data_IF_613449355379
#
_entry.id   IF_613449355379
#
_cell.length_a   1.000
_cell.length_b   1.000
_cell.length_c   1.000
_cell.angle_alpha   90.00
_cell.angle_beta   90.00
_cell.angle_gamma   90.00
#
_symmetry.space_group_name_H-M   'P 1'
#
loop_
_entity.id
_entity.type
_entity.pdbx_description
1 polymer ?
#
# COMPACT_ATOMS: atom_id res chain seq x y z
N UNK A 1 11.91 -31.38 -9.70
CA UNK A 1 11.08 -32.13 -8.23
C UNK A 1 9.93 -30.98 -8.43
N UNK A 2 8.18 -31.28 -8.68
CA UNK A 2 7.05 -30.28 -8.55
C UNK A 2 6.77 -29.44 -7.09
N UNK A 3 6.98 -27.95 -7.67
CA UNK A 3 6.43 -27.53 -6.22
C UNK A 3 5.10 -27.52 -5.52
N UNK A 4 5.03 -27.92 -4.65
CA UNK A 4 3.23 -28.22 -3.75
C UNK A 4 3.17 -27.08 -2.93
N UNK A 5 2.45 -26.15 -3.10
CA UNK A 5 2.37 -25.21 -2.21
C UNK A 5 0.27 -25.74 -1.80
N UNK A 6 0.81 -25.31 -0.42
CA UNK A 6 -0.68 -25.84 0.49
C UNK A 6 -1.79 -24.56 0.18
N UNK A 7 -2.61 -24.33 -0.40
CA UNK A 7 -3.85 -22.83 -0.22
C UNK A 7 -4.68 -23.17 0.66
N UNK A 8 -4.90 -22.41 1.21
CA UNK A 8 -6.34 -21.79 2.14
C UNK A 8 -7.42 -20.67 1.57
N UNK A 9 -8.64 -21.07 1.95
CA UNK A 9 -9.19 -19.47 1.79
C UNK A 9 -8.94 -18.27 2.23
N UNK A 10 -7.64 -18.47 2.92
CA UNK A 10 -7.27 -16.83 3.55
C UNK A 10 -6.03 -17.32 2.42
N UNK A 11 -4.84 -17.84 1.86
CA UNK A 11 -3.72 -17.53 0.95
C UNK A 11 -2.89 -18.94 1.86
N UNK A 12 -1.75 -18.95 0.66
CA UNK A 12 -1.25 -19.94 0.84
C UNK A 12 -0.50 -20.18 2.76
N UNK A 13 -0.32 -21.35 2.51
CA UNK A 13 0.66 -21.66 4.11
C UNK A 13 1.91 -21.75 3.95
N UNK A 14 2.24 -20.27 4.83
CA UNK A 14 3.58 -19.82 5.02
C UNK A 14 4.69 -21.00 6.26
N UNK A 15 3.86 -21.88 6.92
CA UNK A 15 5.24 -23.08 7.29
C UNK A 15 5.71 -23.71 6.68
N UNK A 16 5.49 -23.91 5.21
CA UNK A 16 5.95 -25.37 4.04
C UNK A 16 7.72 -25.13 4.46
N UNK A 17 8.71 -25.88 4.31
CA UNK A 17 10.13 -25.85 4.20
C UNK A 17 10.10 -24.97 3.06
N UNK A 18 9.49 -25.40 1.62
CA UNK A 18 10.02 -24.41 0.45
C UNK A 18 9.52 -23.06 1.10
N UNK A 19 8.11 -22.35 1.56
CA UNK A 19 8.24 -21.20 1.57
C UNK A 19 9.21 -20.44 2.51
N UNK A 20 9.68 -20.91 3.44
CA UNK A 20 10.34 -20.70 4.58
C UNK A 20 11.76 -19.61 4.27
N UNK A 21 12.18 -19.75 3.01
CA UNK A 21 13.41 -19.38 2.33
C UNK A 21 12.69 -17.50 1.80
N UNK A 22 11.73 -17.53 1.43
CA UNK A 22 11.02 -16.21 0.59
C UNK A 22 10.41 -15.43 1.71
N UNK A 23 10.00 -15.63 2.66
CA UNK A 23 9.09 -15.12 3.28
C UNK A 23 10.31 -14.25 4.82
N UNK A 24 11.70 -14.88 4.74
CA UNK A 24 12.98 -14.33 4.96
C UNK A 24 13.57 -12.62 4.67
N UNK A 25 13.44 -12.99 2.83
CA UNK A 25 13.87 -12.26 2.20
C UNK A 25 13.11 -10.74 2.16
N UNK A 26 11.81 -10.86 1.74
CA UNK A 26 10.62 -10.03 1.89
C UNK A 26 10.83 -9.35 3.18
N UNK A 27 10.57 -9.92 4.84
CA UNK A 27 10.25 -9.32 5.65
C UNK A 27 11.77 -8.63 6.52
N UNK A 28 12.99 -8.95 6.03
CA UNK A 28 13.78 -8.73 6.31
C UNK A 28 13.84 -9.28 7.86
N UNK A 29 14.06 -10.03 7.88
CA UNK A 29 14.03 -11.04 9.85
C UNK A 29 13.93 -12.18 9.75
N UNK A 30 14.45 -12.90 10.64
CA UNK A 30 14.54 -14.31 11.04
C UNK A 30 12.84 -14.58 11.36
N UNK A 31 11.88 -15.04 10.78
CA UNK A 31 10.80 -15.99 10.75
C UNK A 31 10.94 -16.30 11.71
N UNK A 32 10.20 -16.24 12.78
CA UNK A 32 10.19 -17.06 14.29
C UNK A 32 10.03 -18.54 13.75
N UNK A 33 10.15 -19.88 13.62
CA UNK A 33 10.15 -21.17 13.98
C UNK A 33 8.07 -20.81 13.61
N UNK A 34 7.19 -20.19 12.56
CA UNK A 34 6.30 -20.35 12.45
C UNK A 34 5.13 -21.91 12.70
N UNK A 35 6.53 -22.87 12.47
CA UNK A 35 6.07 -24.42 12.56
C UNK A 35 6.09 -24.85 13.82
N UNK A 36 5.44 -25.23 14.50
CA UNK A 36 4.69 -26.36 15.51
C UNK A 36 4.15 -27.08 14.44
N UNK A 37 4.07 -28.40 15.28
CA UNK A 37 3.50 -29.44 14.61
C UNK A 37 2.03 -29.46 14.40
N UNK A 38 1.09 -28.86 15.40
CA UNK A 38 -0.15 -28.80 15.57
C UNK A 38 -0.84 -27.13 14.90
N UNK A 39 -0.07 -26.76 14.41
CA UNK A 39 -0.64 -25.19 14.22
C UNK A 39 0.35 -24.64 12.57
N UNK A 40 -0.86 -24.61 11.38
CA UNK A 40 0.07 -24.05 10.27
C UNK A 40 -0.48 -22.50 10.34
N UNK A 41 0.18 -21.66 9.68
CA UNK A 41 0.14 -20.38 9.14
C UNK A 41 -0.26 -19.83 7.54
N UNK A 42 -1.53 -19.43 7.45
CA UNK A 42 -2.15 -18.99 6.13
C UNK A 42 -1.59 -17.41 6.06
N UNK A 43 -1.45 -16.80 5.13
CA UNK A 43 -0.73 -15.46 4.84
C UNK A 43 -1.93 -15.06 3.61
N UNK A 44 -2.57 -14.11 4.36
CA UNK A 44 -3.61 -13.35 3.55
C UNK A 44 -2.44 -12.15 3.08
N UNK A 45 -3.02 -12.26 1.64
CA UNK A 45 -2.11 -11.05 0.90
C UNK A 45 -2.70 -10.87 -0.13
N UNK A 46 -3.68 -9.42 -0.46
CA UNK A 46 -4.30 -9.19 -1.44
C UNK A 46 -3.94 -9.09 -2.88
N UNK A 47 -2.20 -8.72 -3.19
CA UNK A 47 -2.21 -9.01 -4.29
C UNK A 47 -2.26 -10.38 -5.25
N UNK A 48 -1.54 -11.43 -3.84
CA UNK A 48 -2.38 -12.77 -4.04
C UNK A 48 -3.58 -13.27 -4.59
N UNK A 49 -4.85 -12.46 -3.70
CA UNK A 49 -5.79 -13.12 -3.90
C UNK A 49 -6.47 -12.76 -5.07
N UNK A 50 -6.56 -11.76 -6.39
CA UNK A 50 -7.39 -11.09 -7.55
C UNK A 50 -6.76 -11.10 -8.56
N UNK A 51 -5.83 -11.61 -8.91
CA UNK A 51 -5.15 -11.44 -9.87
C UNK A 51 -4.42 -10.03 -10.16
N UNK A 52 -3.89 -9.40 -11.41
CA UNK A 52 -2.81 -8.37 -11.51
C UNK A 52 -3.08 -7.43 -12.99
N UNK A 53 -3.94 -6.37 -12.51
CA UNK A 53 -4.17 -5.24 -13.00
C UNK A 53 -3.01 -4.37 -13.12
N UNK A 54 -1.78 -4.45 -12.84
CA UNK A 54 -0.67 -3.25 -13.02
C UNK A 54 -0.46 -2.62 -14.67
N UNK A 55 -0.73 -3.26 -14.85
CA UNK A 55 -0.10 -3.22 -16.62
C UNK A 55 -1.44 -2.40 -17.06
N UNK A 56 -2.96 -2.41 -17.26
CA UNK A 56 -4.01 -1.48 -17.28
C UNK A 56 -3.80 -0.40 -16.39
N UNK A 57 -3.14 -0.06 -14.95
CA UNK A 57 -2.98 1.16 -14.47
C UNK A 57 -1.48 1.55 -14.88
N UNK A 58 -0.53 0.89 -14.99
CA UNK A 58 0.74 1.74 -16.09
C UNK A 58 0.24 2.23 -17.02
N UNK A 59 -0.92 1.95 -17.96
CA UNK A 59 -1.31 2.67 -19.12
C UNK A 59 -2.29 3.63 -19.24
N UNK A 60 -2.86 3.69 -17.76
CA UNK A 60 -3.76 4.86 -17.29
C UNK A 60 -2.77 5.84 -16.98
N UNK A 61 -1.54 5.78 -16.53
CA UNK A 61 -0.81 6.78 -15.99
C UNK A 61 0.13 7.28 -17.64
N UNK A 62 -0.01 6.22 -18.57
CA UNK A 62 0.99 6.93 -19.84
C UNK A 62 0.01 7.67 -20.57
N UNK A 63 -1.50 7.91 -20.26
CA UNK A 63 -2.69 8.38 -21.10
C UNK A 63 -3.22 9.76 -20.53
N UNK A 64 -2.91 9.88 -19.60
CA UNK A 64 -3.57 10.57 -18.87
C UNK A 64 -2.50 12.13 -19.05
N UNK A 65 -3.77 12.92 -19.11
CA UNK A 65 -3.56 14.77 -19.42
C UNK A 65 -2.98 15.55 -18.09
N UNK A 66 -3.55 15.37 -16.91
CA UNK A 66 -3.68 16.12 -15.72
C UNK A 66 -3.64 15.34 -15.02
N UNK A 67 -3.20 15.73 -13.61
CA UNK A 67 -3.48 14.70 -12.35
C UNK A 67 -5.28 14.46 -12.38
N UNK A 68 -5.98 15.29 -12.63
CA UNK A 68 -7.76 15.34 -12.18
C UNK A 68 -8.21 13.98 -13.13
N UNK A 69 -7.69 14.12 -14.73
CA UNK A 69 -7.61 13.01 -15.54
C UNK A 69 -7.53 11.22 -14.71
N UNK A 70 -6.13 11.47 -14.72
CA UNK A 70 -5.62 10.76 -13.86
C UNK A 70 -6.42 10.03 -12.60
N UNK A 71 -6.66 10.87 -11.53
CA UNK A 71 -7.52 10.80 -10.23
C UNK A 71 -8.86 10.12 -10.90
N UNK A 72 -9.17 10.63 -11.73
CA UNK A 72 -11.05 9.91 -12.06
C UNK A 72 -11.13 8.67 -12.78
N UNK A 73 -9.99 8.42 -13.21
CA UNK A 73 -9.44 7.04 -14.56
C UNK A 73 -9.68 6.15 -13.27
N UNK A 74 -8.38 6.63 -12.33
CA UNK A 74 -8.13 5.09 -11.14
C UNK A 74 -9.23 4.96 -10.54
N UNK A 75 -10.11 6.00 -10.05
CA UNK A 75 -11.55 5.79 -9.54
C UNK A 75 -12.49 4.56 -10.00
N UNK A 76 -12.77 5.09 -11.72
CA UNK A 76 -13.23 4.42 -12.31
C UNK A 76 -12.90 3.37 -12.47
N UNK A 77 -11.82 2.70 -12.75
CA UNK A 77 -11.18 1.09 -13.02
C UNK A 77 -11.48 0.46 -11.66
N UNK A 78 -11.42 1.20 -10.09
CA UNK A 78 -11.92 0.68 -9.17
C UNK A 78 -13.21 -0.06 -8.77
N UNK A 79 -14.03 0.99 -9.41
CA UNK A 79 -15.77 0.62 -9.52
C UNK A 79 -16.10 0.32 -9.94
N UNK A 80 -15.48 -0.17 -11.33
CA UNK A 80 -15.91 -0.80 -12.61
C UNK A 80 -15.30 -2.36 -12.38
N UNK A 81 -13.91 -2.37 -12.37
CA UNK A 81 -13.43 -3.68 -11.96
C UNK A 81 -12.51 -4.27 -10.85
N UNK A 82 -12.55 -3.69 -9.89
CA UNK A 82 -12.00 -3.56 -8.67
C UNK A 82 -10.70 -3.30 -8.75
N UNK A 83 -9.70 -2.59 -8.21
CA UNK A 83 -8.19 -2.55 -8.22
C UNK A 83 -7.62 -3.77 -7.99
N UNK A 84 -6.99 -4.10 -8.81
CA UNK A 84 -6.20 -5.92 -8.44
C UNK A 84 -5.18 -5.48 -8.59
N UNK A 85 -3.83 -3.95 -8.69
CA UNK A 85 -2.73 -4.17 -9.38
C UNK A 85 -1.80 -3.64 -8.18
N UNK A 86 -0.36 -3.48 -8.70
CA UNK A 86 0.63 -3.14 -7.65
C UNK A 86 0.04 -2.30 -6.47
N UNK A 87 0.42 -2.40 -4.96
CA UNK A 87 0.10 -1.80 -4.05
C UNK A 87 1.78 -0.83 -3.94
N UNK A 88 1.13 0.42 -4.56
CA UNK A 88 1.89 1.95 -4.38
C UNK A 88 1.69 3.33 -3.93
N UNK A 89 2.21 4.10 -3.42
CA UNK A 89 2.05 5.39 -3.21
C UNK A 89 2.60 6.16 -4.43
N UNK A 90 1.59 6.51 -4.91
CA UNK A 90 1.99 7.45 -6.29
C UNK A 90 1.43 8.80 -5.77
N UNK A 91 2.55 9.24 -6.45
CA UNK A 91 2.81 11.07 -6.38
C UNK A 91 2.97 11.31 -7.87
N UNK A 92 2.39 12.48 -8.18
CA UNK A 92 1.64 13.25 -9.27
C UNK A 92 2.12 14.35 -9.65
N UNK A 93 2.23 15.08 -10.52
CA UNK A 93 2.46 16.35 -10.95
C UNK A 93 2.00 16.67 -12.13
N UNK A 94 1.51 17.78 -12.64
CA UNK A 94 1.29 18.25 -13.96
C UNK A 94 1.85 19.91 -14.53
N UNK A 95 1.65 19.98 -16.01
CA UNK A 95 2.49 21.49 -16.06
C UNK A 95 1.27 22.33 -15.64
N UNK A 96 -0.03 22.20 -15.44
CA UNK A 96 -0.77 23.15 -14.91
C UNK A 96 -0.18 23.67 -13.21
N UNK A 97 0.85 23.06 -12.92
CA UNK A 97 1.05 22.74 -11.32
C UNK A 97 0.11 22.55 -10.32
N UNK A 98 -0.63 21.72 -10.31
CA UNK A 98 -1.36 20.47 -9.66
C UNK A 98 -0.66 19.63 -9.31
N UNK A 99 -0.50 19.47 -8.25
CA UNK A 99 0.44 18.35 -7.63
C UNK A 99 -1.26 16.85 -7.04
N UNK A 100 -0.58 15.91 -6.86
CA UNK A 100 -1.70 14.54 -5.99
C UNK A 100 -1.02 13.31 -5.52
N UNK A 101 -1.75 13.00 -4.27
CA UNK A 101 -1.10 11.40 -3.65
C UNK A 101 -2.38 10.63 -3.75
N UNK A 102 -2.22 9.75 -4.20
CA UNK A 102 -2.73 8.63 -3.67
C UNK A 102 -2.56 7.01 -3.41
N UNK A 103 -2.92 6.62 -2.48
CA UNK A 103 -2.52 5.41 -1.89
C UNK A 103 -3.38 4.31 -2.75
N UNK A 104 -2.41 3.52 -3.49
CA UNK A 104 -3.09 2.11 -4.46
C UNK A 104 -2.40 1.22 -3.95
N UNK A 105 -3.37 0.89 -3.09
CA UNK A 105 -3.03 -1.22 -2.84
C UNK A 105 -4.35 -1.62 -3.01
N UNK A 106 -4.88 -3.04 -3.28
CA UNK A 106 -5.73 -3.85 -3.45
C UNK A 106 -6.15 -4.20 -1.99
N UNK A 107 -7.02 -3.75 -1.37
CA UNK A 107 -7.12 -3.81 0.10
C UNK A 107 -8.23 -4.68 0.34
N UNK A 108 -8.82 -5.42 0.46
CA UNK A 108 -10.35 -5.67 1.31
C UNK A 108 -10.93 -5.30 2.31
N UNK A 109 -12.01 -5.54 2.65
CA UNK A 109 -13.01 -5.33 3.78
C UNK A 109 -12.77 -6.46 4.58
N UNK A 110 -12.33 -6.40 5.91
CA UNK A 110 -12.26 -7.24 7.04
C UNK A 110 -14.50 -7.86 7.39
N UNK A 111 -14.69 -8.38 8.04
CA UNK A 111 -15.63 -8.59 9.01
C UNK A 111 -15.67 -7.82 10.14
N UNK A 112 -14.40 -7.85 10.86
CA UNK A 112 -14.10 -6.75 11.68
C UNK A 112 -12.98 -5.79 11.74
N UNK A 113 -13.71 -4.99 11.36
CA UNK A 113 -13.15 -3.31 10.78
C UNK A 113 -11.74 -3.03 12.11
N UNK A 114 -11.85 -3.87 13.10
CA UNK A 114 -10.54 -3.36 14.15
C UNK A 114 -9.02 -2.90 13.52
N UNK A 115 -8.66 -1.94 14.14
CA UNK A 115 -7.59 -1.13 13.50
C UNK A 115 -6.19 -2.11 13.21
N UNK A 116 -5.14 -2.14 12.76
CA UNK A 116 -4.02 -3.17 12.90
C UNK A 116 -4.15 -4.66 13.01
N UNK A 117 -5.69 -5.40 12.62
CA UNK A 117 -5.88 -6.61 12.36
C UNK A 117 -4.71 -6.96 11.28
N UNK A 118 -4.49 -6.85 10.17
CA UNK A 118 -3.63 -7.27 9.31
C UNK A 118 -2.10 -7.24 9.75
N UNK A 119 -1.64 -6.55 11.19
CA UNK A 119 -0.45 -6.82 11.63
C UNK A 119 -0.15 -7.79 12.89
N UNK A 120 -1.18 -8.53 12.69
CA UNK A 120 -1.35 -9.91 14.04
C UNK A 120 -1.76 -11.12 13.60
N UNK A 121 -1.09 -12.36 13.82
CA UNK A 121 -1.76 -13.61 13.99
C UNK A 121 -3.13 -13.57 14.48
N UNK A 122 -4.06 -14.10 13.49
CA UNK A 122 -5.21 -13.81 13.65
C UNK A 122 -5.90 -15.45 14.02
N UNK A 123 -6.84 -15.88 14.59
CA UNK A 123 -7.41 -17.16 14.84
C UNK A 123 -7.66 -17.63 14.14
N UNK A 124 -6.80 -18.35 12.84
CA UNK A 124 -7.98 -19.37 12.26
C UNK A 124 -9.17 -20.60 11.46
N UNK A 125 -9.50 -20.61 13.37
CA UNK A 125 -10.24 -21.30 13.29
C UNK A 125 -11.86 -20.93 13.26
N UNK A 126 -11.87 -19.43 13.13
CA UNK A 126 -13.10 -18.89 12.89
C UNK A 126 -13.12 -18.33 11.59
N UNK A 127 -13.84 -17.62 11.32
CA UNK A 127 -14.53 -16.88 9.94
C UNK A 127 -14.55 -15.33 10.75
N UNK A 128 -14.87 -14.88 11.60
CA UNK A 128 -14.46 -13.42 12.22
C UNK A 128 -13.83 -12.63 11.84
N UNK A 129 -12.41 -12.86 11.89
CA UNK A 129 -11.16 -11.85 10.65
C UNK A 129 -10.97 -12.21 9.36
N UNK A 130 -11.81 -13.10 8.90
CA UNK A 130 -11.85 -12.96 7.29
C UNK A 130 -12.37 -11.75 6.45
N UNK A 131 -11.65 -11.41 5.38
CA UNK A 131 -12.00 -10.67 4.31
C UNK A 131 -13.04 -11.02 3.55
N UNK A 132 -13.85 -9.87 3.84
CA UNK A 132 -15.23 -9.75 2.73
C UNK A 132 -15.05 -10.02 0.83
N UNK A 133 -15.74 -9.86 0.24
CA UNK A 133 -15.27 -10.01 -1.14
C UNK A 133 -15.08 -8.67 -1.46
N UNK A 134 -15.34 -7.48 -0.72
CA UNK A 134 -15.33 -6.32 -1.00
C UNK A 134 -14.48 -5.72 -1.05
N UNK A 135 -13.63 -5.20 -2.47
CA UNK A 135 -12.60 -4.24 -2.08
C UNK A 135 -13.03 -2.42 -1.57
N UNK A 136 -11.98 -2.47 -1.06
CA UNK A 136 -12.08 -0.79 -0.64
C UNK A 136 -11.67 0.30 -1.63
N UNK A 137 -13.06 0.98 -2.20
CA UNK A 137 -12.51 1.79 -3.18
C UNK A 137 -11.51 2.85 -3.02
N UNK A 138 -10.79 3.47 -3.96
CA UNK A 138 -9.62 4.05 -4.05
C UNK A 138 -9.84 5.55 -3.69
N UNK A 139 -11.20 5.89 -3.38
CA UNK A 139 -11.21 7.08 -2.84
C UNK A 139 -11.75 6.76 -1.53
N UNK A 140 -11.55 6.22 -0.74
CA UNK A 140 -11.48 5.62 0.81
C UNK A 140 -10.19 5.55 1.43
N UNK A 141 -9.58 5.23 0.15
CA UNK A 141 -7.97 5.60 0.47
C UNK A 141 -7.19 6.65 0.83
N UNK A 142 -5.93 6.67 1.66
CA UNK A 142 -5.52 8.07 2.13
C UNK A 142 -5.03 9.13 0.46
N UNK A 143 -5.60 9.91 0.39
CA UNK A 143 -5.67 11.03 -1.17
C UNK A 143 -5.33 12.36 -0.70
N UNK A 144 -4.66 13.45 -1.38
CA UNK A 144 -4.66 14.90 -1.53
C UNK A 144 -4.78 15.02 -3.02
N UNK A 145 -4.80 16.26 -3.23
CA UNK A 145 -4.97 17.07 -4.22
C UNK A 145 -4.60 18.49 -3.95
N UNK A 146 -3.66 19.33 -4.50
CA UNK A 146 -3.15 20.42 -3.89
C UNK A 146 -3.23 20.67 -2.76
N UNK A 147 -1.98 19.75 -1.59
CA UNK A 147 -1.82 20.25 0.03
C UNK A 147 -1.50 21.34 0.39
N UNK A 148 -2.37 22.02 1.20
CA UNK A 148 -2.35 23.60 1.65
C UNK A 148 -0.90 23.57 1.89
N UNK A 149 -0.60 22.77 2.69
CA UNK A 149 1.40 22.76 2.61
C UNK A 149 2.18 22.83 1.77
N UNK A 150 1.47 22.74 -0.04
CA UNK A 150 2.06 22.92 -0.87
C UNK A 150 3.33 22.07 -1.40
N UNK A 151 3.13 20.77 -0.90
CA UNK A 151 4.24 19.92 -1.14
C UNK A 151 3.69 18.36 -0.66
N UNK A 152 4.37 17.76 -1.57
CA UNK A 152 3.81 16.31 -1.19
C UNK A 152 5.88 15.48 -1.14
N UNK A 153 5.44 14.47 -0.55
CA UNK A 153 6.33 13.44 0.26
C UNK A 153 6.02 12.45 0.73
N UNK A 154 6.66 11.11 -0.07
CA UNK A 154 6.37 10.17 0.71
C UNK A 154 7.82 9.15 0.74
N UNK A 155 8.31 8.85 2.25
CA UNK A 155 9.16 7.82 1.95
C UNK A 155 8.84 6.21 3.24
N UNK A 156 7.97 6.12 2.76
CA UNK A 156 6.95 4.75 2.94
C UNK A 156 6.12 5.17 4.48
N UNK A 157 6.58 6.09 4.86
CA UNK A 157 5.70 6.54 6.06
C UNK A 157 4.23 6.59 6.29
N UNK A 158 3.67 6.48 7.34
CA UNK A 158 2.14 6.60 7.18
C UNK A 158 2.24 7.93 6.84
N UNK A 159 0.52 7.55 5.82
CA UNK A 159 -0.09 9.11 4.96
C UNK A 159 -1.69 9.50 5.44
N UNK A 160 -2.12 8.16 6.16
CA UNK A 160 -3.67 8.28 7.33
C UNK A 160 -3.15 9.43 8.03
N UNK A 161 -3.88 10.25 8.80
CA UNK A 161 -4.30 10.94 10.07
C UNK A 161 -3.91 9.61 11.31
N UNK A 162 -2.90 9.70 12.50
CA UNK A 162 -2.95 9.49 13.52
C UNK A 162 -3.86 8.45 14.71
N UNK A 163 -5.04 9.13 13.79
CA UNK A 163 -6.47 8.92 14.70
C UNK A 163 -7.50 8.66 13.57
N UNK A 164 -7.28 8.37 12.38
CA UNK A 164 -7.76 7.23 11.67
C UNK A 164 -8.63 5.73 11.86
N UNK A 165 -9.79 6.21 12.14
CA UNK A 165 -10.39 4.37 12.07
C UNK A 165 -10.06 3.24 11.58
N UNK A 166 -10.08 3.15 10.41
CA UNK A 166 -9.23 2.38 9.21
C UNK A 166 -7.58 1.47 9.13
N UNK A 167 -7.43 0.27 8.85
CA UNK A 167 -6.26 0.22 8.92
C UNK A 167 -6.12 0.18 7.08
N UNK A 168 -5.07 1.01 7.13
CA UNK A 168 -4.82 1.67 5.31
C UNK A 168 -3.34 0.63 5.48
N UNK A 169 -2.99 -0.32 6.01
CA UNK A 169 -1.72 -1.07 5.98
C UNK A 169 -1.02 -1.56 7.14
N UNK A 170 -0.38 -2.62 7.20
CA UNK A 170 -0.09 -3.09 8.71
C UNK A 170 1.34 -2.74 8.92
N UNK A 171 1.91 -2.23 8.03
CA UNK A 171 3.56 -2.17 7.84
C UNK A 171 4.05 -0.87 7.46
N UNK A 172 4.23 0.12 7.68
CA UNK A 172 4.79 1.57 8.18
C UNK A 172 6.22 1.38 8.27
N UNK A 173 7.10 1.79 7.30
CA UNK A 173 8.75 2.21 7.54
C UNK A 173 8.68 3.56 8.64
N UNK A 174 9.73 3.49 9.27
CA UNK A 174 9.87 4.63 10.30
C UNK A 174 10.04 6.00 9.83
N UNK A 175 9.60 6.85 9.97
CA UNK A 175 9.23 8.34 10.13
C UNK A 175 10.39 9.00 9.44
N UNK A 176 11.65 8.61 10.33
CA UNK A 176 12.42 9.38 10.46
C UNK A 176 13.12 9.93 9.13
N UNK A 177 13.11 8.86 7.69
CA UNK A 177 13.35 9.77 6.58
C UNK A 177 12.02 10.78 6.30
N UNK A 178 10.95 10.68 6.08
CA UNK A 178 9.86 11.40 5.63
C UNK A 178 10.01 12.44 7.14
N UNK A 179 10.11 12.67 7.96
CA UNK A 179 10.29 14.07 8.89
C UNK A 179 11.56 14.85 8.07
N UNK A 180 13.00 14.28 7.88
CA UNK A 180 14.05 15.07 7.39
C UNK A 180 13.22 15.65 6.05
N UNK A 181 12.87 14.81 5.12
CA UNK A 181 12.81 15.46 3.61
C UNK A 181 11.97 16.57 4.32
N UNK A 182 10.99 16.22 5.25
CA UNK A 182 9.36 17.39 4.78
C UNK A 182 10.49 18.47 5.76
N UNK A 183 11.60 18.67 6.44
CA UNK A 183 12.18 19.87 6.84
C UNK A 183 12.94 20.43 5.69
N UNK A 184 13.28 19.82 4.81
CA UNK A 184 14.46 20.17 3.95
C UNK A 184 13.44 21.28 3.13
N UNK A 185 12.29 20.30 2.46
CA UNK A 185 11.50 21.29 2.04
C UNK A 185 11.02 22.66 2.69
N UNK A 186 10.83 22.68 3.33
CA UNK A 186 9.98 23.15 4.40
C UNK A 186 11.21 24.90 5.09
N UNK A 187 12.16 23.88 5.14
CA UNK A 187 13.17 25.06 4.92
C UNK A 187 13.23 26.20 3.55
N UNK A 188 13.44 25.34 2.59
CA UNK A 188 13.80 25.69 1.34
C UNK A 188 12.70 27.04 1.27
N UNK A 189 11.36 26.19 1.37
CA UNK A 189 9.87 26.87 1.10
C UNK A 189 9.96 28.69 2.10
N UNK A 190 10.59 28.33 2.90
CA UNK A 190 10.63 29.55 4.05
C UNK A 190 11.59 30.49 3.26
N UNK A 191 12.72 29.93 3.05
CA UNK A 191 13.73 30.85 2.26
C UNK A 191 13.36 31.71 0.82
N UNK A 192 12.00 30.87 0.60
CA UNK A 192 12.11 31.83 -1.08
C UNK A 192 12.46 31.08 -2.01
N UNK A 193 13.02 29.70 -1.75
CA UNK A 193 13.59 28.95 -2.89
C UNK A 193 12.68 27.94 -3.34
N UNK A 194 13.14 28.71 -4.87
CA UNK A 194 12.20 27.54 -5.83
C UNK A 194 13.32 26.51 -6.31
N UNK A 195 12.51 25.36 -6.09
CA UNK A 195 13.48 24.03 -5.91
C UNK A 195 13.54 23.83 -7.68
N UNK A 196 14.81 23.09 -8.07
CA UNK A 196 15.48 22.47 -9.35
C UNK A 196 15.28 21.27 -9.07
N UNK A 197 15.27 20.21 -10.37
CA UNK A 197 15.58 18.75 -9.81
C UNK A 197 16.49 18.17 -9.11
N UNK A 198 17.73 19.05 -9.69
CA UNK A 198 19.12 19.04 -8.98
C UNK A 198 18.86 19.19 -7.31
N UNK A 199 18.04 20.24 -6.63
CA UNK A 199 17.92 20.62 -5.65
C UNK A 199 16.86 19.10 -4.54
N UNK A 200 15.99 18.37 -5.97
CA UNK A 200 15.40 17.25 -5.54
C UNK A 200 16.16 16.14 -5.07
N UNK A 201 17.09 15.96 -5.82
CA UNK A 201 18.37 15.11 -5.96
C UNK A 201 18.75 15.35 -4.32
N UNK A 202 19.18 16.44 -3.89
CA UNK A 202 19.95 16.75 -2.71
C UNK A 202 19.31 16.57 -1.48
N UNK A 203 17.99 16.46 -1.49
CA UNK A 203 17.19 15.85 -0.47
C UNK A 203 16.95 14.85 -0.03
#
# INVERSE_FOLDING_TARGET
MPLRIKLTHRGPLIGSPELRFNAGLLFGGTIPKLHNDDVEFSFGWGGAATGDTSLAFLKTMAVAKDVNEFMSTMETMTAEKGYRGMAANIIMADNSGNIAYQQAVPMFRRKDETPYLGCRVLDGRTSEFDWTDEIVPLTELPRAINPEKGFISNANNRQAPDNASKDYGATQMSTGRSVRIDEMIRQGIDSGKKFTADDMIAI
#
